data_IF_094152515173
#
_entry.id   IF_094152515173
#
_cell.length_a   1.000
_cell.length_b   1.000
_cell.length_c   1.000
_cell.angle_alpha   90.00
_cell.angle_beta   90.00
_cell.angle_gamma   90.00
#
_symmetry.space_group_name_H-M   'P 1'
#
loop_
_entity.id
_entity.type
_entity.pdbx_description
1 polymer ?
#
# COMPACT_ATOMS: atom_id res chain seq x y z
N UNK A 1 0.36 -3.81 4.64
CA UNK A 1 0.73 -4.36 3.36
C UNK A 1 0.10 -5.23 3.03
N UNK A 2 -0.91 -5.79 2.42
CA UNK A 2 -2.08 -6.87 1.97
C UNK A 2 -1.36 -7.33 1.00
N UNK A 3 -1.33 -8.78 0.53
CA UNK A 3 -1.37 -9.94 -0.45
C UNK A 3 -2.59 -11.45 -0.17
N UNK A 4 -2.64 -12.07 -0.98
CA UNK A 4 -3.69 -13.48 -0.88
C UNK A 4 -2.97 -13.96 -0.05
N UNK A 5 -1.27 -14.17 -0.97
CA UNK A 5 0.01 -15.52 0.15
C UNK A 5 1.26 -14.88 0.20
N UNK A 6 2.21 -15.32 0.91
CA UNK A 6 3.56 -14.73 1.65
C UNK A 6 4.21 -14.02 0.13
N UNK A 7 3.79 -14.82 -0.93
CA UNK A 7 4.52 -14.62 -2.54
C UNK A 7 4.25 -13.28 -2.86
N UNK A 8 3.08 -13.08 -2.81
CA UNK A 8 2.64 -11.23 -2.96
C UNK A 8 2.95 -10.19 -2.57
N UNK A 9 3.53 -10.16 -1.19
CA UNK A 9 4.23 -9.67 -0.37
C UNK A 9 5.25 -8.96 -1.39
N UNK A 10 5.17 -7.88 -1.95
CA UNK A 10 6.86 -7.32 -2.76
C UNK A 10 7.39 -6.33 -1.99
N UNK A 11 8.53 -6.59 -2.10
CA UNK A 11 9.37 -5.48 -1.06
C UNK A 11 9.34 -6.01 0.42
N UNK A 12 8.94 -7.43 0.52
CA UNK A 12 8.66 -7.11 2.12
C UNK A 12 10.15 -7.29 3.05
N UNK A 13 11.29 -7.79 2.12
CA UNK A 13 12.52 -7.52 2.84
C UNK A 13 13.15 -6.36 2.88
N UNK A 14 12.80 -5.61 2.12
CA UNK A 14 13.08 -4.17 2.22
C UNK A 14 12.44 -3.27 3.39
N UNK A 15 10.97 -3.75 3.08
CA UNK A 15 9.91 -2.72 4.14
C UNK A 15 10.60 -3.60 5.42
N UNK A 16 10.98 -4.60 5.68
CA UNK A 16 11.36 -5.38 7.23
C UNK A 16 12.75 -4.45 7.51
N UNK A 17 13.63 -4.90 6.63
CA UNK A 17 15.00 -3.83 6.97
C UNK A 17 14.56 -1.94 7.09
N UNK A 18 14.05 -1.54 6.55
CA UNK A 18 13.34 0.09 7.13
C UNK A 18 12.99 0.24 8.54
N UNK A 19 12.22 -0.67 8.39
CA UNK A 19 11.57 -0.58 9.55
C UNK A 19 12.95 -1.01 10.83
N UNK A 20 12.86 -2.14 10.67
CA UNK A 20 14.11 -2.37 11.70
C UNK A 20 15.18 -1.37 11.85
N UNK A 21 15.54 -0.46 11.07
CA UNK A 21 16.69 0.39 10.71
C UNK A 21 15.67 1.83 11.36
N UNK A 22 14.31 2.15 11.00
CA UNK A 22 13.62 3.48 11.76
C UNK A 22 13.63 3.26 13.35
N UNK A 23 13.86 1.80 14.00
CA UNK A 23 13.62 1.81 15.59
C UNK A 23 15.23 1.36 15.92
N UNK A 24 16.23 1.30 15.37
CA UNK A 24 17.17 1.44 16.00
C UNK A 24 18.07 2.66 15.80
N UNK A 25 17.01 3.82 15.00
CA UNK A 25 17.35 5.27 15.38
C UNK A 25 17.09 6.06 16.31
N UNK A 26 18.30 7.14 16.98
CA UNK A 26 17.87 7.45 18.83
C UNK A 26 17.06 8.54 18.76
N UNK A 27 16.44 9.37 17.63
CA UNK A 27 16.55 10.52 17.59
C UNK A 27 15.14 10.50 17.05
N UNK A 28 14.74 9.58 16.24
CA UNK A 28 12.99 9.00 15.72
C UNK A 28 12.87 7.72 15.74
N UNK A 29 13.34 7.01 16.94
CA UNK A 29 12.96 5.43 17.04
C UNK A 29 11.46 5.61 17.10
N UNK A 30 11.03 4.17 16.01
CA UNK A 30 8.91 3.83 15.90
C UNK A 30 8.78 4.59 14.44
N UNK A 31 9.55 5.76 14.24
CA UNK A 31 8.73 6.08 13.20
C UNK A 31 8.03 5.51 12.52
N UNK A 32 8.19 3.79 12.07
CA UNK A 32 7.74 3.18 11.09
C UNK A 32 7.55 1.89 12.01
N UNK A 33 5.97 1.27 11.48
CA UNK A 33 5.81 0.27 12.30
C UNK A 33 5.27 -0.62 11.10
N UNK A 34 5.99 -1.66 10.18
CA UNK A 34 5.40 -2.09 9.21
C UNK A 34 4.51 -3.46 9.73
N UNK A 35 3.63 -3.54 8.89
CA UNK A 35 2.70 -5.37 9.46
C UNK A 35 2.65 -5.84 7.68
N UNK A 36 2.80 -6.62 7.33
CA UNK A 36 2.23 -7.30 6.33
C UNK A 36 1.36 -8.12 6.77
N UNK A 37 0.20 -8.51 5.92
CA UNK A 37 -0.77 -8.94 6.39
C UNK A 37 -1.27 -9.91 4.80
N UNK A 38 -1.54 -11.43 5.06
CA UNK A 38 -2.03 -12.33 4.24
C UNK A 38 -3.10 -12.76 4.48
N UNK A 39 -3.91 -13.27 3.33
CA UNK A 39 -5.54 -13.79 3.40
C UNK A 39 -4.91 -15.76 3.53
N UNK A 40 -4.15 -16.24 3.81
CA UNK A 40 -3.72 -17.59 3.40
C UNK A 40 -2.02 -17.44 3.11
N UNK A 41 -1.16 -18.81 3.97
CA UNK A 41 -0.17 -19.26 3.29
C UNK A 41 0.80 -20.19 4.69
N UNK A 42 1.27 -21.17 4.50
CA UNK A 42 1.43 -22.04 5.02
C UNK A 42 2.64 -21.32 5.58
N UNK A 43 3.26 -21.61 7.18
CA UNK A 43 4.35 -21.08 8.11
C UNK A 43 4.30 -19.98 8.10
N UNK A 44 2.91 -18.87 7.47
CA UNK A 44 3.19 -17.60 7.78
C UNK A 44 3.31 -17.13 9.55
N UNK A 45 3.80 -16.01 9.75
CA UNK A 45 4.11 -15.98 10.84
C UNK A 45 3.96 -14.42 11.09
N UNK A 46 3.29 -13.65 10.18
CA UNK A 46 2.77 -12.42 10.32
C UNK A 46 1.20 -12.35 10.75
N UNK A 47 0.79 -11.04 9.97
CA UNK A 47 -1.38 -10.99 10.76
C UNK A 47 -1.67 -11.50 9.43
N UNK A 48 -2.81 -12.30 9.67
CA UNK A 48 -3.43 -13.00 8.62
C UNK A 48 -5.31 -12.37 8.55
N UNK A 49 -5.23 -12.34 6.96
CA UNK A 49 -6.79 -11.88 6.77
C UNK A 49 -6.62 -11.05 6.09
N UNK A 50 -7.56 -9.94 6.00
CA UNK A 50 -7.50 -8.65 5.01
C UNK A 50 -6.33 -7.27 5.55
N UNK A 51 -6.08 -6.51 4.42
CA UNK A 51 -5.14 -5.24 5.07
C UNK A 51 -6.04 -4.59 6.25
N UNK A 52 -7.09 -3.94 5.97
CA UNK A 52 -8.30 -3.29 6.34
C UNK A 52 -8.74 -3.92 7.74
N UNK A 53 -9.00 -5.76 7.95
CA UNK A 53 -9.31 -6.02 9.14
C UNK A 53 -8.28 -6.01 10.22
N UNK A 54 -6.93 -6.18 9.22
CA UNK A 54 -5.64 -5.84 10.47
C UNK A 54 -5.75 -4.17 10.72
N UNK A 55 -5.48 -3.44 10.42
CA UNK A 55 -5.78 -1.88 10.74
C UNK A 55 -6.51 -2.24 11.83
N UNK A 56 -7.80 -2.25 11.57
CA UNK A 56 -8.95 -1.94 12.06
C UNK A 56 -8.45 -2.85 13.58
N UNK A 57 -8.10 -4.30 13.75
CA UNK A 57 -7.92 -4.55 14.80
C UNK A 57 -6.62 -3.71 15.43
N UNK A 58 -5.30 -3.17 15.18
CA UNK A 58 -4.45 -2.56 15.44
C UNK A 58 -4.47 -1.43 15.78
N UNK A 59 -6.08 -0.47 15.57
CA UNK A 59 -6.35 0.83 15.91
C UNK A 59 -6.51 1.05 17.28
N UNK A 60 -6.94 1.89 17.94
CA UNK A 60 -8.34 3.20 17.73
C UNK A 60 -7.01 4.19 16.17
N UNK A 61 -8.04 4.84 15.27
CA UNK A 61 -6.95 5.69 14.59
C UNK A 61 -7.79 7.12 14.50
N UNK A 62 -8.61 7.31 15.60
CA UNK A 62 -9.58 8.42 15.24
C UNK A 62 -8.70 9.30 14.88
N UNK A 63 -7.29 10.05 15.60
CA UNK A 63 -6.88 10.96 15.39
C UNK A 63 -5.72 10.68 14.02
N UNK A 64 -5.64 10.01 13.14
CA UNK A 64 -4.68 9.67 12.41
C UNK A 64 -5.23 9.97 10.87
N UNK A 65 -4.40 9.95 10.03
CA UNK A 65 -4.68 10.34 8.79
C UNK A 65 -5.14 9.15 8.09
N UNK A 66 -5.67 8.46 7.23
CA UNK A 66 -5.58 7.15 6.85
C UNK A 66 -5.26 6.93 4.82
N UNK A 67 -4.76 6.32 4.95
CA UNK A 67 -4.21 6.28 3.11
C UNK A 67 -4.56 5.11 3.10
N UNK A 68 -5.26 4.60 1.95
CA UNK A 68 -5.73 3.63 1.42
C UNK A 68 -5.51 3.51 -0.12
N UNK A 69 -4.82 2.10 -0.77
CA UNK A 69 -4.58 2.45 -2.05
C UNK A 69 -4.71 0.97 -2.18
N UNK A 70 -5.47 0.48 -3.54
CA UNK A 70 -5.91 -1.03 -4.37
C UNK A 70 -6.69 -0.63 -5.26
N UNK A 71 -7.16 -1.90 -5.15
CA UNK A 71 -8.53 -2.35 -6.13
C UNK A 71 -9.87 -1.67 -5.60
N UNK A 72 -10.82 -1.00 -5.96
CA UNK A 72 -11.56 -0.50 -6.16
C UNK A 72 -12.90 -1.67 -4.90
N UNK A 73 -12.58 -2.74 -5.25
CA UNK A 73 -13.56 -3.69 -4.16
C UNK A 73 -12.78 -3.31 -2.58
N UNK A 74 -11.35 -3.38 -2.27
CA UNK A 74 -10.54 -3.80 -1.85
C UNK A 74 -10.03 -2.20 -0.41
N UNK A 75 -10.06 -1.48 -1.38
CA UNK A 75 -10.45 0.46 -0.77
C UNK A 75 -11.95 0.60 -0.26
N UNK A 76 -13.14 0.44 -1.11
CA UNK A 76 -14.67 0.47 -0.70
C UNK A 76 -14.89 -0.61 1.02
N UNK A 77 -14.16 -1.69 0.69
CA UNK A 77 -13.96 -2.81 2.39
C UNK A 77 -13.40 -1.87 3.12
N UNK A 78 -12.12 -1.44 2.75
CA UNK A 78 -11.63 -1.14 4.20
C UNK A 78 -11.85 0.31 4.53
N UNK A 79 -12.33 1.47 3.37
CA UNK A 79 -12.91 2.62 4.12
C UNK A 79 -13.89 2.22 4.79
N UNK A 80 -15.17 1.45 4.68
CA UNK A 80 -16.23 1.11 5.00
C UNK A 80 -15.49 0.83 6.57
N UNK A 81 -15.40 -0.47 6.54
CA UNK A 81 -14.41 -1.10 7.83
C UNK A 81 -13.69 -0.44 9.30
N UNK A 82 -13.07 0.85 8.52
CA UNK A 82 -12.35 1.95 8.94
C UNK A 82 -13.30 2.95 9.90
N UNK A 83 -14.11 3.15 8.99
CA UNK A 83 -15.24 4.05 9.16
C UNK A 83 -16.24 3.32 10.77
N UNK A 84 -16.64 2.13 10.16
CA UNK A 84 -17.27 1.66 11.49
C UNK A 84 -16.97 1.46 12.98
N UNK A 85 -15.25 1.52 12.36
CA UNK A 85 -14.56 1.43 13.58
C UNK A 85 -13.97 2.72 14.49
N UNK A 86 -14.76 4.20 14.06
CA UNK A 86 -14.75 5.18 14.41
C UNK A 86 -13.63 6.21 13.73
N UNK A 87 -13.04 6.18 12.76
CA UNK A 87 -12.18 6.85 11.65
C UNK A 87 -13.09 7.82 10.93
N UNK A 88 -12.59 9.08 11.35
CA UNK A 88 -13.64 9.99 10.25
C UNK A 88 -13.75 9.95 9.16
N UNK A 89 -14.54 10.19 8.48
CA UNK A 89 -14.21 9.66 6.98
C UNK A 89 -13.87 10.96 6.06
N UNK A 90 -13.33 12.05 6.65
CA UNK A 90 -12.67 12.99 6.00
C UNK A 90 -10.87 13.06 6.15
N UNK A 91 -11.10 12.23 6.96
CA UNK A 91 -9.48 11.61 7.36
C UNK A 91 -9.08 10.49 6.58
N UNK A 92 -9.80 9.96 5.86
CA UNK A 92 -9.82 8.82 5.10
C UNK A 92 -9.34 8.81 3.82
N UNK A 93 -8.07 9.40 2.83
CA UNK A 93 -7.81 9.56 1.77
C UNK A 93 -7.61 8.24 1.04
N UNK A 94 -8.53 7.77 -0.30
CA UNK A 94 -8.31 7.03 -0.74
C UNK A 94 -7.84 7.14 -2.61
N UNK A 95 -7.29 5.97 -2.75
CA UNK A 95 -6.98 6.15 -4.51
C UNK A 95 -7.17 4.41 -4.94
N UNK A 96 -7.98 4.31 -5.89
CA UNK A 96 -8.34 3.18 -6.35
C UNK A 96 -7.72 2.87 -7.58
N UNK A 97 -7.23 1.89 -8.20
CA UNK A 97 -6.54 1.56 -9.37
C UNK A 97 -7.66 0.91 -9.93
N UNK A 98 -8.75 1.10 -10.39
CA UNK A 98 -9.54 0.80 -11.65
C UNK A 98 -8.88 0.84 -12.60
N UNK A 99 -8.39 -0.08 -13.31
CA UNK A 99 -7.26 -0.45 -13.98
C UNK A 99 -7.04 1.04 -14.51
N UNK A 100 -5.65 1.27 -14.00
CA UNK A 100 -4.66 2.16 -14.85
C UNK A 100 -4.75 1.49 -16.16
N UNK A 101 -4.87 2.46 -17.24
CA UNK A 101 -4.84 2.60 -18.64
C UNK A 101 -2.82 2.61 -18.52
N UNK A 102 -2.75 1.94 -18.10
CA UNK A 102 -0.73 1.62 -17.97
C UNK A 102 -0.81 0.52 -19.44
N UNK A 103 -0.83 1.44 -20.52
CA UNK A 103 -0.46 -0.03 -21.22
C UNK A 103 0.52 -0.77 -21.20
N UNK A 104 0.42 -1.95 -21.24
CA UNK A 104 1.74 -2.66 -20.98
C UNK A 104 3.34 -2.11 -21.66
N UNK A 105 4.16 -2.04 -20.62
CA UNK A 105 5.60 -1.27 -21.24
C UNK A 105 5.90 -2.20 -22.40
N UNK A 106 5.40 -3.15 -22.46
CA UNK A 106 5.69 -4.24 -23.84
C UNK A 106 5.53 -3.69 -24.75
N UNK A 107 4.24 -2.79 -24.93
CA UNK A 107 3.87 -2.18 -26.09
C UNK A 107 3.74 -0.84 -26.27
N UNK A 108 4.97 -0.13 -25.50
CA UNK A 108 5.18 1.31 -25.78
C UNK A 108 6.23 1.63 -26.71
N UNK A 109 7.08 0.48 -26.59
CA UNK A 109 8.48 0.46 -27.78
C UNK A 109 7.54 0.54 -29.36
N UNK A 110 6.25 0.47 -29.73
CA UNK A 110 5.86 0.28 -31.54
C UNK A 110 5.25 2.27 -31.68
N UNK A 111 5.74 2.57 -30.64
CA UNK A 111 5.03 3.75 -30.76
C UNK A 111 5.61 5.53 -30.66
N UNK A 112 6.70 5.45 -30.08
CA UNK A 112 7.49 6.49 -30.12
C UNK A 112 8.05 6.89 -31.58
N UNK A 113 7.48 8.23 -31.73
CA UNK A 113 7.76 9.10 -32.59
C UNK A 113 9.33 9.42 -32.39
N UNK A 114 10.18 9.35 -33.46
CA UNK A 114 11.65 9.05 -33.68
C UNK A 114 12.50 10.90 -33.57
N UNK A 115 11.13 11.81 -33.61
CA UNK A 115 11.45 12.93 -34.10
C UNK A 115 11.27 13.84 -32.25
N UNK A 116 12.04 13.73 -31.71
CA UNK A 116 12.49 14.93 -30.59
C UNK A 116 12.39 15.94 -31.10
N UNK A 117 12.04 16.94 -32.13
CA UNK A 117 12.64 18.19 -32.59
C UNK A 117 11.66 19.05 -31.44
N UNK A 118 10.56 18.48 -31.29
CA UNK A 118 9.81 20.02 -29.91
C UNK A 118 10.67 19.81 -28.91
N UNK A 119 11.11 19.12 -28.29
CA UNK A 119 12.37 19.43 -27.34
C UNK A 119 12.85 21.09 -26.76
N UNK A 120 13.04 21.47 -27.68
CA UNK A 120 13.67 22.88 -28.14
C UNK A 120 15.15 22.85 -27.17
N UNK A 121 15.81 21.77 -27.24
CA UNK A 121 17.08 22.13 -26.77
C UNK A 121 18.32 22.31 -27.69
N UNK A 122 19.00 23.33 -27.49
CA UNK A 122 20.07 23.64 -28.59
C UNK A 122 21.20 23.47 -27.95
#
# INVERSE_FOLDING_TARGET
MGGRTPDDLYDDVALRELAAAASAQSWQSGWLRYVPTVESGWQWQGAVGTAGETAVRLGPWHDTEVLVCGSPEMTGATVAALTASGVPRERILMESYDHCLYPPLAGAAAAAPDDFSWTGVR
#
